data_IF_911826854567
#
_entry.id   IF_911826854567
#
_cell.length_a   1.000
_cell.length_b   1.000
_cell.length_c   1.000
_cell.angle_alpha   90.00
_cell.angle_beta   90.00
_cell.angle_gamma   90.00
#
_symmetry.space_group_name_H-M   'P 1'
#
loop_
_entity.id
_entity.type
_entity.pdbx_description
1 polymer ?
#
# COMPACT_ATOMS: atom_id res chain seq x y z
N UNK A 1 18.29 23.15 -10.54
CA UNK A 1 17.62 23.41 -9.28
C UNK A 1 18.60 21.94 -8.62
N UNK A 2 19.07 22.44 -7.53
CA UNK A 2 19.96 20.76 -6.93
C UNK A 2 18.41 20.43 -6.02
N UNK A 3 17.85 19.15 -6.42
CA UNK A 3 16.57 18.67 -5.59
C UNK A 3 16.70 19.05 -4.22
N UNK A 4 15.77 19.24 -3.56
CA UNK A 4 15.63 19.82 -2.19
C UNK A 4 15.65 18.69 -1.22
N UNK A 5 16.35 18.10 -0.20
CA UNK A 5 15.94 16.95 0.24
C UNK A 5 14.77 16.77 1.10
N UNK A 6 13.71 16.20 1.14
CA UNK A 6 12.46 15.77 1.72
C UNK A 6 12.60 15.08 2.84
N UNK A 7 12.33 15.83 4.00
CA UNK A 7 12.91 15.26 5.36
C UNK A 7 11.84 14.42 5.77
N UNK A 8 10.43 14.35 5.55
CA UNK A 8 9.85 13.18 5.77
C UNK A 8 9.61 11.79 5.04
N UNK A 9 11.14 11.77 4.38
CA UNK A 9 11.92 10.39 4.57
C UNK A 9 13.24 10.24 4.63
N UNK A 10 13.28 10.71 6.04
CA UNK A 10 14.65 10.52 6.77
C UNK A 10 14.29 9.87 7.94
N UNK A 11 15.31 8.76 8.31
CA UNK A 11 15.75 8.65 9.34
C UNK A 11 15.83 8.77 10.58
N UNK A 12 16.00 9.17 11.84
CA UNK A 12 16.55 9.83 12.82
C UNK A 12 17.85 10.48 12.88
N UNK A 13 18.82 9.38 12.64
CA UNK A 13 19.86 9.59 12.35
C UNK A 13 20.27 10.37 11.31
N UNK A 14 19.37 9.93 10.39
CA UNK A 14 19.83 11.00 9.07
C UNK A 14 19.37 12.49 9.07
N UNK A 15 18.04 12.94 10.13
CA UNK A 15 18.15 14.15 10.75
C UNK A 15 19.53 14.72 11.05
N UNK A 16 19.98 13.97 12.17
CA UNK A 16 20.53 14.24 12.87
C UNK A 16 22.39 14.53 12.05
N UNK A 17 22.41 13.92 11.33
CA UNK A 17 23.78 13.85 10.50
C UNK A 17 23.04 15.64 9.78
N UNK A 18 22.15 16.01 9.23
CA UNK A 18 21.41 17.39 8.34
C UNK A 18 21.64 18.37 9.45
N UNK A 19 20.84 18.40 10.32
CA UNK A 19 21.45 19.23 11.43
C UNK A 19 22.64 19.89 11.79
N UNK A 20 23.96 18.59 12.19
CA UNK A 20 24.85 18.70 12.75
C UNK A 20 25.92 19.35 11.23
N UNK A 21 25.59 19.25 10.26
CA UNK A 21 25.52 19.90 8.80
C UNK A 21 25.29 21.21 8.61
N UNK A 22 24.09 21.63 9.26
CA UNK A 22 24.04 22.98 9.41
C UNK A 22 24.75 23.95 10.92
N UNK A 23 25.19 23.58 11.37
CA UNK A 23 25.80 23.34 12.39
C UNK A 23 24.81 24.50 13.85
N UNK A 24 23.72 23.13 13.75
CA UNK A 24 22.46 23.26 14.71
C UNK A 24 22.85 22.16 15.65
N UNK A 25 22.52 22.50 16.92
CA UNK A 25 22.47 20.95 17.66
C UNK A 25 21.88 19.76 17.38
N UNK A 26 22.30 18.64 18.17
CA UNK A 26 21.93 16.91 17.78
C UNK A 26 20.71 17.45 17.85
N UNK A 27 19.97 17.26 19.13
CA UNK A 27 18.57 17.77 19.76
C UNK A 27 17.02 18.29 19.01
N UNK A 28 17.63 18.95 17.90
CA UNK A 28 17.17 19.75 17.12
C UNK A 28 16.70 18.43 15.89
N UNK A 29 17.21 17.57 15.49
CA UNK A 29 16.84 16.32 14.75
C UNK A 29 15.84 15.69 15.50
N UNK A 30 15.12 15.46 16.22
CA UNK A 30 14.34 15.07 17.13
C UNK A 30 12.91 16.28 17.33
N UNK A 31 13.47 17.06 17.29
CA UNK A 31 12.34 18.37 17.42
C UNK A 31 11.73 18.20 15.64
N UNK A 32 12.43 17.83 14.52
CA UNK A 32 12.26 18.24 13.40
C UNK A 32 10.99 16.77 13.53
N UNK A 33 12.43 15.43 13.06
CA UNK A 33 11.58 14.37 13.42
C UNK A 33 9.74 14.42 14.51
N UNK A 34 9.67 14.64 15.30
CA UNK A 34 8.63 15.20 16.14
C UNK A 34 7.32 15.84 15.40
N UNK A 35 8.22 17.35 15.01
CA UNK A 35 7.21 18.21 14.33
C UNK A 35 6.25 17.36 12.98
N UNK A 36 6.88 17.15 12.31
CA UNK A 36 6.88 16.00 11.08
C UNK A 36 6.20 14.99 10.86
N UNK A 37 6.60 13.91 12.11
CA UNK A 37 5.41 12.61 11.72
C UNK A 37 4.63 12.50 13.11
N UNK A 38 4.91 13.35 14.15
CA UNK A 38 4.03 13.29 15.56
C UNK A 38 2.62 14.48 15.20
N UNK A 39 3.27 15.25 15.01
CA UNK A 39 2.17 16.69 15.08
C UNK A 39 1.96 16.56 13.43
N UNK A 40 2.37 15.85 12.38
CA UNK A 40 2.44 15.84 11.46
C UNK A 40 1.90 17.18 10.23
N UNK A 41 2.89 18.11 11.33
CA UNK A 41 3.51 19.60 10.16
C UNK A 41 3.97 19.61 8.43
N UNK A 42 3.04 20.37 7.33
CA UNK A 42 3.64 19.65 6.11
C UNK A 42 4.73 21.36 5.90
N UNK A 43 5.02 22.42 6.79
CA UNK A 43 5.37 23.84 6.95
C UNK A 43 5.77 23.62 7.85
N UNK A 44 7.44 23.97 7.28
CA UNK A 44 8.59 24.30 8.45
C UNK A 44 8.16 25.20 9.25
N UNK A 45 7.21 26.86 8.75
CA UNK A 45 6.96 27.73 9.09
C UNK A 45 5.90 27.73 10.86
N UNK A 46 4.73 26.61 10.15
CA UNK A 46 4.15 25.80 11.39
C UNK A 46 4.62 25.79 12.64
N UNK A 47 6.40 24.76 12.64
CA UNK A 47 6.81 24.03 13.64
C UNK A 47 7.62 25.21 14.49
N UNK A 48 6.45 26.09 14.92
CA UNK A 48 6.90 26.83 16.74
C UNK A 48 7.74 26.81 17.23
N UNK A 49 7.97 25.47 18.04
CA UNK A 49 8.86 25.17 18.34
C UNK A 49 10.58 25.29 18.21
N UNK A 50 10.45 25.26 16.84
CA UNK A 50 12.00 25.91 16.52
C UNK A 50 12.07 27.43 16.24
N UNK A 51 13.25 28.03 16.35
CA UNK A 51 13.41 29.25 16.04
C UNK A 51 13.28 30.01 14.83
N UNK A 52 12.58 30.82 15.16
CA UNK A 52 12.50 31.67 13.61
C UNK A 52 13.82 31.72 12.29
N UNK A 53 15.07 31.48 12.68
CA UNK A 53 16.22 31.71 11.91
C UNK A 53 16.44 30.12 11.19
N UNK A 54 16.13 29.38 12.16
CA UNK A 54 16.68 27.70 12.05
C UNK A 54 15.40 27.25 10.99
N UNK A 55 13.98 27.76 11.07
CA UNK A 55 13.12 27.57 10.31
C UNK A 55 13.06 28.10 8.65
N UNK A 56 13.61 29.15 8.67
CA UNK A 56 14.29 29.59 7.68
C UNK A 56 15.59 29.10 7.07
N UNK A 57 16.25 28.78 7.46
CA UNK A 57 17.78 27.72 6.88
C UNK A 57 16.70 26.11 6.33
N UNK A 58 15.39 25.52 6.75
CA UNK A 58 14.85 24.37 6.39
C UNK A 58 14.27 24.72 5.22
N UNK A 59 14.05 25.58 5.15
CA UNK A 59 13.33 25.90 3.81
C UNK A 59 13.87 26.28 2.57
N UNK A 60 15.17 26.67 3.02
CA UNK A 60 16.02 27.46 1.85
C UNK A 60 16.90 25.77 1.40
N UNK A 61 16.98 24.97 2.40
CA UNK A 61 18.27 23.59 2.06
C UNK A 61 17.12 22.36 1.63
N UNK A 62 15.65 22.21 2.24
CA UNK A 62 14.77 21.32 2.36
C UNK A 62 13.39 21.40 2.38
N UNK A 63 12.55 20.62 2.00
CA UNK A 63 11.46 20.62 1.67
C UNK A 63 10.50 19.61 3.18
N UNK A 64 9.59 19.93 3.53
CA UNK A 64 9.12 19.38 4.85
C UNK A 64 7.89 18.51 3.73
N UNK A 65 7.45 18.85 2.59
CA UNK A 65 6.07 18.48 2.00
C UNK A 65 6.56 18.65 0.58
N UNK A 66 5.97 17.34 -0.56
CA UNK A 66 6.59 17.28 -1.78
C UNK A 66 5.15 16.60 -2.52
N UNK A 67 3.99 16.03 -1.83
CA UNK A 67 3.14 16.17 -2.41
C UNK A 67 1.72 17.10 -1.97
N UNK A 68 1.28 17.64 -3.71
CA UNK A 68 -0.02 18.28 -3.67
C UNK A 68 -1.38 17.53 -4.09
N UNK A 69 -2.10 17.93 -3.14
CA UNK A 69 -3.71 17.15 -3.09
C UNK A 69 -4.36 18.30 -4.54
N UNK A 70 -4.65 17.47 -5.32
CA UNK A 70 -5.20 18.33 -6.44
C UNK A 70 -6.26 17.97 -6.71
N UNK A 71 -6.93 16.35 -5.81
CA UNK A 71 -8.21 16.33 -5.62
C UNK A 71 -8.67 15.10 -4.82
N UNK A 72 -9.72 15.15 -4.20
CA UNK A 72 -10.03 14.47 -2.89
C UNK A 72 -11.37 13.88 -3.08
N UNK A 73 -12.01 13.07 -3.13
CA UNK A 73 -13.37 12.21 -3.58
C UNK A 73 -13.57 11.51 -1.84
N UNK A 74 -14.86 11.88 -2.21
CA UNK A 74 -15.70 11.30 -0.98
C UNK A 74 -16.61 9.92 -0.69
N UNK A 75 -16.59 9.02 -1.08
CA UNK A 75 -17.84 7.47 -1.31
C UNK A 75 -18.95 7.82 -0.72
N UNK A 76 -19.95 7.60 -0.51
CA UNK A 76 -21.30 7.50 0.43
C UNK A 76 -20.73 6.08 1.57
N UNK A 77 -19.68 5.46 1.66
CA UNK A 77 -19.30 4.93 2.06
C UNK A 77 -18.41 4.85 3.45
N UNK A 78 -18.03 6.25 3.21
CA UNK A 78 -17.15 6.96 3.81
C UNK A 78 -15.49 6.85 3.36
N UNK A 79 -15.64 5.82 2.51
CA UNK A 79 -14.09 5.79 2.11
C UNK A 79 -13.75 7.34 1.19
N UNK A 80 -12.13 7.50 1.41
CA UNK A 80 -11.86 8.87 0.58
C UNK A 80 -10.97 8.46 0.10
N UNK A 81 -10.82 8.80 -1.20
CA UNK A 81 -9.93 8.66 -2.32
C UNK A 81 -9.13 10.31 -2.37
N UNK A 82 -7.77 10.19 -2.43
CA UNK A 82 -6.86 11.27 -3.16
C UNK A 82 -6.01 11.14 -3.92
N UNK A 83 -6.10 11.86 -5.32
CA UNK A 83 -4.83 12.12 -6.07
C UNK A 83 -4.20 13.93 -5.57
N UNK A 84 -3.02 13.10 -5.75
CA UNK A 84 -2.06 14.22 -5.30
C UNK A 84 -0.71 13.92 -6.36
N UNK A 85 -0.02 15.14 -6.38
CA UNK A 85 1.29 15.23 -7.69
C UNK A 85 1.80 15.75 -6.74
N UNK A 86 3.08 14.80 -7.41
CA UNK A 86 4.70 15.03 -6.80
C UNK A 86 5.25 16.22 -7.80
N UNK A 87 6.52 16.80 -7.10
CA UNK A 87 6.51 18.09 -7.36
C UNK A 87 7.32 17.97 -9.00
N UNK A 88 7.61 16.96 -9.65
CA UNK A 88 8.16 16.21 -11.05
C UNK A 88 6.79 16.20 -11.65
N UNK A 89 5.49 16.23 -11.25
CA UNK A 89 3.89 16.03 -11.56
C UNK A 89 3.61 15.00 -12.38
N UNK A 90 4.16 13.67 -11.44
CA UNK A 90 3.80 12.18 -11.63
C UNK A 90 2.26 12.04 -10.61
N UNK A 91 1.80 11.42 -11.11
CA UNK A 91 0.03 11.36 -9.94
C UNK A 91 0.63 10.09 -9.04
N UNK A 92 -0.13 10.08 -7.67
CA UNK A 92 -0.28 9.65 -6.66
C UNK A 92 -1.76 9.58 -6.22
N UNK A 93 -2.06 8.25 -5.74
CA UNK A 93 -3.09 8.12 -5.42
C UNK A 93 -3.30 7.33 -4.04
N UNK A 94 -3.98 7.64 -2.97
CA UNK A 94 -4.02 7.20 -1.56
C UNK A 94 -5.17 6.96 -1.51
N UNK A 95 -6.17 5.72 -0.30
CA UNK A 95 -7.20 5.93 -0.01
C UNK A 95 -7.31 5.27 1.40
N UNK A 96 -7.81 6.30 1.98
CA UNK A 96 -9.05 6.07 3.53
C UNK A 96 -9.99 5.50 3.46
N UNK A 97 -10.09 4.49 4.65
CA UNK A 97 -11.40 3.09 4.16
C UNK A 97 -11.41 2.72 5.64
N UNK A 98 -12.76 3.66 6.00
CA UNK A 98 -13.11 3.38 7.06
C UNK A 98 -13.92 2.02 7.82
N UNK A 99 -13.73 1.93 9.02
CA UNK A 99 -14.11 0.32 9.47
C UNK A 99 -14.62 0.41 10.66
N UNK A 100 -15.70 -0.31 10.89
CA UNK A 100 -15.60 -0.66 12.67
C UNK A 100 -14.84 -0.98 13.44
N UNK A 101 -14.61 -0.64 14.53
CA UNK A 101 -13.48 -0.06 15.13
C UNK A 101 -11.74 -0.33 14.14
N UNK A 102 -11.76 -0.51 13.18
CA UNK A 102 -10.50 0.47 12.68
C UNK A 102 -10.79 0.90 11.35
N UNK A 103 -9.44 2.29 11.20
CA UNK A 103 -9.27 2.33 9.79
C UNK A 103 -7.96 1.92 9.06
N UNK A 104 -7.83 1.88 7.69
CA UNK A 104 -7.23 1.48 6.89
C UNK A 104 -6.40 2.34 5.98
N UNK A 105 -5.35 2.75 5.81
CA UNK A 105 -4.84 3.75 4.77
C UNK A 105 -4.26 2.68 3.43
N UNK A 106 -4.39 2.30 2.14
CA UNK A 106 -3.98 2.07 1.06
C UNK A 106 -3.17 2.95 0.13
N UNK A 107 -2.23 2.80 0.01
CA UNK A 107 -0.76 3.66 -0.27
C UNK A 107 -0.02 3.19 -1.10
N UNK A 108 0.30 4.05 -2.30
CA UNK A 108 1.04 3.52 -3.15
C UNK A 108 2.22 3.88 -3.49
N UNK A 109 3.15 3.02 -3.34
CA UNK A 109 4.82 2.42 -3.59
C UNK A 109 5.25 3.38 -4.93
N UNK A 110 4.80 3.27 -5.85
CA UNK A 110 5.23 3.63 -7.27
C UNK A 110 3.97 4.86 -7.98
N UNK A 111 4.37 5.62 -8.79
CA UNK A 111 3.71 6.46 -9.29
C UNK A 111 3.24 5.11 -11.16
N UNK A 112 1.91 5.18 -10.93
CA UNK A 112 2.08 4.10 -12.19
C UNK A 112 2.70 2.26 -11.71
N UNK A 113 2.36 1.39 -12.27
CA UNK A 113 2.87 0.29 -12.62
C UNK A 113 3.89 -1.09 -13.68
N UNK A 114 4.90 -1.16 -13.29
CA UNK A 114 5.45 -2.16 -14.61
C UNK A 114 4.82 -3.45 -14.81
N UNK A 115 4.07 -3.92 -13.69
CA UNK A 115 3.61 -5.65 -13.97
C UNK A 115 2.33 -5.66 -15.15
N UNK A 116 1.98 -5.19 -15.82
CA UNK A 116 1.05 -5.31 -16.86
C UNK A 116 -0.26 -6.01 -16.30
N UNK A 117 -0.11 -6.45 -15.07
CA UNK A 117 -2.02 -7.34 -14.94
C UNK A 117 -2.76 -7.00 -15.56
N UNK A 118 -3.38 -7.68 -16.19
CA UNK A 118 -4.44 -7.22 -17.32
C UNK A 118 -5.69 -6.88 -16.79
N UNK A 119 -6.33 -7.20 -15.47
CA UNK A 119 -7.44 -6.71 -14.48
C UNK A 119 -7.10 -5.36 -13.87
N UNK A 120 -6.17 -4.77 -14.19
CA UNK A 120 -5.71 -3.50 -12.95
C UNK A 120 -5.47 -2.09 -14.06
N UNK A 121 -6.49 -1.16 -13.43
CA UNK A 121 -6.52 0.29 -14.30
C UNK A 121 -4.91 0.49 -14.10
N UNK A 122 -4.16 0.33 -12.97
CA UNK A 122 -2.54 0.81 -12.67
C UNK A 122 -1.86 0.26 -13.61
N UNK A 123 -1.93 -0.73 -14.12
CA UNK A 123 -0.86 -1.17 -14.94
C UNK A 123 -1.40 -1.33 -16.41
N UNK A 124 -2.17 -0.19 -16.90
CA UNK A 124 -2.13 0.19 -18.49
C UNK A 124 -1.75 1.69 -18.20
N UNK A 125 -1.73 2.34 -17.08
CA UNK A 125 -0.50 3.73 -16.84
C UNK A 125 1.17 3.26 -17.23
N UNK A 126 1.26 2.16 -17.24
CA UNK A 126 2.95 1.64 -17.17
C UNK A 126 3.40 2.11 -15.54
N UNK A 127 4.53 2.23 -15.78
CA UNK A 127 5.64 2.64 -14.32
C UNK A 127 6.25 4.16 -14.98
N UNK A 128 5.81 5.23 -14.24
CA UNK A 128 6.79 5.95 -14.32
C UNK A 128 7.79 6.34 -13.21
N UNK A 129 7.62 6.16 -12.37
CA UNK A 129 8.66 6.26 -11.25
C UNK A 129 8.30 5.60 -9.86
N UNK A 130 9.45 5.04 -8.95
CA UNK A 130 9.66 4.47 -7.92
C UNK A 130 9.08 5.75 -6.63
N UNK A 131 8.31 6.14 -5.91
CA UNK A 131 7.69 7.21 -4.80
C UNK A 131 9.23 6.85 -3.98
N UNK A 132 9.77 8.23 -3.54
CA UNK A 132 10.43 8.07 -2.40
C UNK A 132 10.09 7.41 -1.33
N UNK A 133 10.97 7.51 -0.46
CA UNK A 133 10.46 7.40 1.38
C UNK A 133 9.66 8.50 2.01
N UNK A 134 9.63 9.62 1.59
CA UNK A 134 9.21 10.89 2.14
C UNK A 134 7.94 10.78 1.29
N UNK A 135 7.56 10.67 -0.19
CA UNK A 135 6.44 10.50 -0.64
C UNK A 135 5.48 9.61 0.02
N UNK A 136 5.55 8.16 0.14
CA UNK A 136 5.13 7.19 0.51
C UNK A 136 4.90 7.73 2.22
N UNK A 137 5.66 8.26 2.89
CA UNK A 137 5.06 8.97 4.26
C UNK A 137 4.15 9.53 4.34
N UNK A 138 4.60 10.77 3.39
CA UNK A 138 3.82 12.00 3.12
C UNK A 138 2.03 12.01 2.78
N UNK A 139 1.88 10.38 1.78
CA UNK A 139 0.50 10.09 1.69
C UNK A 139 -0.20 9.56 2.69
N UNK A 140 0.33 8.91 4.28
CA UNK A 140 -0.41 8.87 4.98
C UNK A 140 -0.55 10.13 6.45
N UNK A 141 0.52 11.14 6.17
CA UNK A 141 0.35 12.46 6.76
C UNK A 141 -0.74 12.72 6.41
N UNK A 142 -0.60 13.05 4.87
CA UNK A 142 -1.93 14.08 4.28
C UNK A 142 -3.51 13.24 4.86
N UNK A 143 -3.39 11.97 4.57
CA UNK A 143 -5.03 11.28 4.53
C UNK A 143 -5.10 11.46 6.22
N UNK A 144 -4.32 11.33 7.14
CA UNK A 144 -4.72 11.53 8.77
C UNK A 144 -4.86 12.94 8.99
N UNK A 145 -4.50 13.82 8.49
CA UNK A 145 -4.63 15.15 8.97
C UNK A 145 -6.26 15.39 8.03
N UNK A 146 -6.38 15.24 6.54
CA UNK A 146 -7.61 15.08 6.36
C UNK A 146 -8.71 14.69 7.32
N UNK A 147 -8.65 13.44 7.63
CA UNK A 147 -9.63 12.66 8.36
C UNK A 147 -9.55 13.14 9.86
N UNK A 148 -8.70 13.53 10.51
CA UNK A 148 -8.83 13.42 12.15
C UNK A 148 -8.20 15.01 12.66
N UNK A 149 -7.50 15.74 11.82
CA UNK A 149 -6.69 17.07 11.44
C UNK A 149 -5.68 17.21 12.09
N UNK A 150 -4.93 18.27 11.97
CA UNK A 150 -3.41 18.00 11.92
C UNK A 150 -2.63 17.67 13.65
N UNK A 151 -2.26 16.84 13.95
CA UNK A 151 -1.63 16.67 15.27
C UNK A 151 -3.05 16.21 16.06
N UNK A 152 -4.10 15.67 15.96
CA UNK A 152 -4.81 14.57 16.22
C UNK A 152 -4.75 13.41 16.48
N UNK A 153 -4.97 12.83 17.52
CA UNK A 153 -5.28 11.68 17.77
C UNK A 153 -6.02 10.44 16.62
N UNK A 154 -5.48 9.66 16.44
CA UNK A 154 -6.10 8.66 15.83
C UNK A 154 -6.78 7.41 16.62
N UNK A 155 -8.28 7.44 16.93
CA UNK A 155 -8.99 6.93 17.57
C UNK A 155 -8.81 4.96 17.98
N UNK A 156 -8.79 4.44 16.75
CA UNK A 156 -7.91 2.95 17.15
C UNK A 156 -6.83 2.81 16.56
N UNK A 157 -6.05 3.76 16.22
CA UNK A 157 -4.59 3.42 15.53
C UNK A 157 -4.97 3.00 14.17
N UNK A 158 -3.40 3.14 13.28
CA UNK A 158 -3.98 3.34 11.73
C UNK A 158 -3.85 1.58 11.36
N UNK A 159 -3.85 1.13 10.12
CA UNK A 159 -3.66 0.17 9.42
C UNK A 159 -3.30 0.62 8.17
N UNK A 160 -2.55 -0.06 7.67
CA UNK A 160 -1.34 0.62 6.53
C UNK A 160 -1.55 -0.75 5.17
N UNK A 161 -2.02 -0.95 4.28
CA UNK A 161 -2.18 -1.65 3.54
C UNK A 161 -1.37 -1.01 1.65
N UNK A 162 0.07 -1.69 1.55
CA UNK A 162 0.90 -1.64 0.42
C UNK A 162 0.10 -1.97 -1.26
N UNK A 163 -1.22 -1.53 -1.19
CA UNK A 163 -2.51 -2.19 -2.38
C UNK A 163 -2.85 -0.97 -3.10
N UNK A 164 -1.80 0.53 -3.06
CA UNK A 164 -2.61 1.25 -4.01
C UNK A 164 -1.59 0.86 -5.26
N UNK A 165 -0.80 2.51 -5.94
CA UNK A 165 -0.53 2.17 -7.17
C UNK A 165 1.08 1.48 -7.14
N UNK A 166 1.77 0.71 -7.95
CA UNK A 166 3.09 -0.26 -8.04
C UNK A 166 2.85 -1.25 -7.71
N UNK A 167 3.99 -1.97 -7.97
CA UNK A 167 4.32 -2.94 -7.04
C UNK A 167 5.62 -2.70 -6.05
N UNK A 168 4.99 -3.15 -5.03
CA UNK A 168 6.21 -2.34 -3.52
C UNK A 168 7.09 -3.38 -3.29
N UNK A 169 7.61 -4.40 -3.66
CA UNK A 169 8.93 -4.88 -4.00
C UNK A 169 9.50 -4.52 -5.04
N UNK A 170 9.29 -3.88 -6.11
CA UNK A 170 10.39 -3.48 -7.07
C UNK A 170 10.67 -2.03 -6.38
N UNK A 171 10.31 -1.75 -4.96
CA UNK A 171 10.23 -0.37 -4.51
C UNK A 171 10.75 -0.42 -3.22
N UNK A 172 11.22 -1.52 -2.69
CA UNK A 172 11.74 -2.76 -1.67
C UNK A 172 12.36 -1.71 -1.06
N UNK A 173 13.71 -0.54 -1.33
CA UNK A 173 14.64 0.05 -0.17
C UNK A 173 13.24 1.39 0.06
N UNK A 174 13.44 2.18 -0.36
CA UNK A 174 12.01 3.70 -0.23
C UNK A 174 10.97 2.69 0.48
N UNK A 175 10.33 1.82 0.54
CA UNK A 175 9.38 0.84 1.21
C UNK A 175 9.82 0.90 2.66
N UNK A 176 10.75 -0.35 2.72
CA UNK A 176 11.19 -0.98 4.02
C UNK A 176 11.47 0.70 4.95
N UNK A 177 12.90 1.69 3.98
CA UNK A 177 12.94 2.79 5.02
C UNK A 177 11.12 3.78 5.53
N UNK A 178 10.33 4.27 4.59
CA UNK A 178 9.29 4.09 5.22
C UNK A 178 8.48 3.89 5.97
N UNK A 179 8.45 2.50 6.19
CA UNK A 179 7.89 1.87 6.91
C UNK A 179 8.44 1.82 8.12
N UNK A 180 9.69 1.86 8.34
CA UNK A 180 11.01 1.90 9.81
C UNK A 180 10.52 3.57 10.24
N UNK A 181 10.30 4.79 9.40
CA UNK A 181 9.98 5.84 9.88
C UNK A 181 8.77 5.94 10.08
N UNK A 182 7.77 5.28 10.26
CA UNK A 182 6.36 5.43 10.26
C UNK A 182 6.38 4.72 11.62
N UNK A 183 7.10 3.54 12.09
CA UNK A 183 7.06 2.43 13.30
C UNK A 183 7.97 3.30 14.43
N UNK A 184 8.38 4.56 14.03
CA UNK A 184 9.35 5.28 15.19
C UNK A 184 7.91 5.30 16.31
N UNK A 185 8.27 5.59 17.47
CA UNK A 185 7.67 5.80 19.12
C UNK A 185 7.17 7.32 18.83
N UNK A 186 8.13 7.83 18.93
CA UNK A 186 7.96 9.71 18.49
C UNK A 186 7.58 10.28 17.53
N UNK A 187 7.30 9.49 16.58
CA UNK A 187 6.38 9.74 15.07
C UNK A 187 5.11 9.14 14.70
N UNK A 188 4.63 8.52 13.90
CA UNK A 188 3.41 8.15 13.51
C UNK A 188 2.74 6.53 14.55
N UNK A 189 4.40 6.35 15.05
CA UNK A 189 3.70 5.08 15.72
C UNK A 189 2.99 3.92 15.11
N UNK A 190 2.83 3.48 13.69
CA UNK A 190 2.22 2.43 13.06
C UNK A 190 3.30 1.17 12.99
N UNK A 191 2.84 0.62 13.80
CA UNK A 191 3.58 -0.77 14.42
C UNK A 191 3.94 -1.62 13.34
N UNK A 192 4.57 -2.54 12.57
CA UNK A 192 4.66 -3.46 11.76
C UNK A 192 3.51 -4.54 11.37
N UNK A 193 3.10 -4.61 12.52
CA UNK A 193 2.12 -5.65 12.73
C UNK A 193 -0.16 -5.45 12.38
N UNK A 194 0.47 -3.80 12.17
CA UNK A 194 -0.75 -2.68 11.72
C UNK A 194 -0.45 -2.86 9.96
N UNK A 195 0.23 -3.52 9.31
CA UNK A 195 0.67 -3.12 7.94
C UNK A 195 0.73 -4.48 7.19
N UNK A 196 -0.08 -3.91 5.92
CA UNK A 196 -0.07 -5.16 5.42
C UNK A 196 1.26 -5.08 3.93
N UNK A 197 1.53 -5.67 3.35
CA UNK A 197 2.80 -5.88 2.12
C UNK A 197 2.23 -6.77 1.23
N UNK A 198 1.51 -6.30 -0.15
CA UNK A 198 1.31 -7.14 -1.22
C UNK A 198 2.11 -7.22 -2.09
N UNK A 199 2.49 -7.89 -2.92
CA UNK A 199 3.45 -8.37 -3.64
C UNK A 199 2.90 -9.04 -5.36
N UNK A 200 3.33 -8.80 -6.10
CA UNK A 200 2.24 -9.81 -7.20
C UNK A 200 3.49 -11.48 -7.34
N UNK A 201 4.66 -11.24 -6.17
CA UNK A 201 5.46 -12.38 -6.39
C UNK A 201 6.80 -12.40 -7.24
N UNK A 202 7.39 -10.95 -6.65
CA UNK A 202 8.75 -10.60 -6.93
C UNK A 202 9.84 -11.63 -5.86
N UNK A 203 9.92 -12.84 -6.32
CA UNK A 203 10.28 -14.16 -5.06
C UNK A 203 12.07 -13.77 -4.50
N UNK A 204 12.82 -13.23 -5.19
CA UNK A 204 14.03 -12.73 -4.02
C UNK A 204 13.82 -11.87 -3.41
N UNK A 205 12.57 -10.05 -3.55
CA UNK A 205 12.30 -10.07 -2.27
C UNK A 205 11.46 -10.29 -1.61
N UNK A 206 10.45 -11.64 -1.44
CA UNK A 206 9.99 -12.04 -0.82
C UNK A 206 11.14 -12.64 0.01
N UNK A 207 12.04 -13.69 -0.06
CA UNK A 207 13.01 -14.08 0.81
C UNK A 207 14.04 -13.04 1.33
N UNK A 208 13.88 -11.53 0.44
CA UNK A 208 14.65 -10.40 1.50
C UNK A 208 14.12 -10.35 2.79
N UNK A 209 12.05 -9.99 2.30
CA UNK A 209 11.44 -9.80 3.33
C UNK A 209 11.43 -10.48 4.76
N UNK A 210 11.74 -12.08 4.63
CA UNK A 210 11.73 -12.84 5.70
C UNK A 210 12.59 -12.63 6.62
N UNK A 211 13.88 -11.84 5.99
CA UNK A 211 15.06 -11.21 7.25
C UNK A 211 14.88 -10.20 7.68
N UNK A 212 13.77 -9.27 7.68
CA UNK A 212 13.12 -8.00 8.36
C UNK A 212 13.07 -8.74 9.95
N UNK A 213 13.95 -8.32 10.78
CA UNK A 213 13.61 -8.79 12.74
C UNK A 213 12.54 -7.92 12.69
N UNK A 214 12.04 -6.49 12.29
CA UNK A 214 10.28 -5.83 12.56
C UNK A 214 9.48 -6.31 11.06
N UNK A 215 8.92 -7.55 10.98
CA UNK A 215 8.66 -7.78 9.75
C UNK A 215 7.16 -7.22 9.56
N UNK A 216 6.23 -6.46 8.80
CA UNK A 216 4.83 -6.64 8.45
C UNK A 216 4.26 -7.89 7.92
N UNK A 217 2.78 -7.97 7.91
CA UNK A 217 1.87 -9.02 7.30
C UNK A 217 2.41 -8.65 5.76
N UNK A 218 2.68 -9.75 5.08
CA UNK A 218 2.44 -9.98 3.81
C UNK A 218 0.89 -10.83 2.87
N UNK A 219 0.60 -10.37 2.02
CA UNK A 219 -0.38 -10.76 0.76
C UNK A 219 0.40 -11.17 -0.34
N UNK A 220 0.33 -11.93 -1.00
CA UNK A 220 0.74 -12.32 -2.05
C UNK A 220 -0.13 -12.45 -3.40
N UNK A 221 -0.31 -11.45 -4.74
CA UNK A 221 -1.36 -11.32 -5.29
C UNK A 221 -1.39 -12.69 -6.44
N UNK A 222 -2.15 -13.82 -6.12
CA UNK A 222 -2.20 -14.96 -6.67
C UNK A 222 -2.81 -14.76 -8.39
N UNK A 223 -4.24 -15.05 -8.19
CA UNK A 223 -5.30 -14.78 -8.97
C UNK A 223 -5.60 -15.63 -9.85
N UNK A 224 -4.85 -16.59 -10.26
CA UNK A 224 -4.96 -18.11 -10.89
C UNK A 224 -4.29 -19.34 -10.42
N UNK A 225 -4.52 -20.64 -10.40
CA UNK A 225 -4.70 -21.73 -9.91
C UNK A 225 -3.33 -22.51 -10.74
N UNK A 226 -3.26 -22.08 -11.40
CA UNK A 226 -2.04 -22.53 -12.87
C UNK A 226 -1.22 -21.64 -13.51
N UNK A 227 -0.35 -22.20 -14.37
CA UNK A 227 0.68 -21.26 -14.69
C UNK A 227 0.25 -20.24 -16.41
N UNK A 228 -0.71 -21.07 -17.13
CA UNK A 228 -1.24 -20.57 -18.15
C UNK A 228 -1.87 -19.43 -18.25
N UNK A 229 -3.00 -19.66 -17.20
CA UNK A 229 -4.16 -18.66 -16.89
C UNK A 229 -3.34 -17.52 -16.03
N UNK A 230 -2.40 -17.85 -15.44
CA UNK A 230 -1.55 -17.02 -14.52
C UNK A 230 -0.45 -16.63 -15.39
N UNK A 231 -0.39 -16.51 -16.32
CA UNK A 231 1.15 -15.76 -17.43
C UNK A 231 -0.05 -14.81 -18.46
N UNK A 232 -1.44 -15.43 -18.44
CA UNK A 232 -2.36 -14.47 -19.27
C UNK A 232 -2.90 -12.98 -18.88
N UNK A 233 -2.95 -13.22 -17.02
CA UNK A 233 -3.51 -12.43 -15.94
C UNK A 233 -2.56 -11.18 -15.48
N UNK A 234 -1.47 -12.13 -15.37
CA UNK A 234 -0.07 -11.61 -14.68
C UNK A 234 1.21 -12.02 -15.14
N UNK A 235 1.36 -11.28 -15.88
CA UNK A 235 2.70 -11.71 -17.14
C UNK A 235 4.27 -11.86 -16.35
N UNK A 236 4.30 -11.09 -15.03
CA UNK A 236 5.25 -11.71 -13.90
C UNK A 236 5.40 -13.08 -13.77
N UNK A 237 4.31 -13.71 -13.97
CA UNK A 237 4.58 -15.14 -13.96
C UNK A 237 5.66 -16.03 -15.22
N UNK A 238 5.54 -15.31 -15.67
CA UNK A 238 6.51 -16.06 -16.91
C UNK A 238 7.81 -16.05 -16.29
N UNK A 239 8.22 -14.74 -15.19
CA UNK A 239 9.52 -14.33 -14.64
C UNK A 239 9.73 -15.38 -13.23
N UNK A 240 8.82 -15.72 -12.39
CA UNK A 240 8.33 -16.28 -11.28
C UNK A 240 6.55 -16.95 -11.22
N UNK A 241 6.67 -18.52 -12.11
CA UNK A 241 6.13 -19.08 -12.13
C UNK A 241 5.49 -19.42 -10.88
N UNK A 242 3.95 -20.51 -10.36
CA UNK A 242 3.39 -20.63 -9.82
C UNK A 242 4.34 -21.48 -8.18
N UNK A 243 5.08 -22.52 -9.10
CA UNK A 243 5.96 -23.36 -7.87
C UNK A 243 6.74 -22.76 -7.28
N UNK A 244 7.63 -21.72 -7.93
CA UNK A 244 8.59 -20.42 -7.37
C UNK A 244 7.67 -19.77 -6.60
N UNK A 245 6.78 -19.33 -6.61
CA UNK A 245 5.90 -18.77 -6.00
C UNK A 245 5.34 -19.10 -4.39
N UNK A 246 5.13 -20.54 -4.60
CA UNK A 246 4.49 -21.03 -3.49
C UNK A 246 5.72 -21.76 -3.00
N UNK A 247 6.85 -22.00 -3.36
CA UNK A 247 8.45 -22.36 -2.99
C UNK A 247 8.57 -21.06 -1.68
N UNK A 248 8.44 -19.51 -2.28
CA UNK A 248 8.90 -18.56 -1.36
C UNK A 248 7.86 -18.45 -0.44
N UNK A 249 6.48 -18.80 -0.46
CA UNK A 249 5.60 -18.61 0.59
C UNK A 249 5.49 -19.48 1.50
N UNK A 250 6.61 -20.87 1.22
CA UNK A 250 6.29 -21.81 2.40
C UNK A 250 7.56 -21.25 3.20
N UNK A 251 8.85 -21.06 2.36
CA UNK A 251 9.57 -20.52 3.11
C UNK A 251 9.11 -19.24 3.87
N UNK A 252 8.55 -18.40 3.71
CA UNK A 252 7.84 -16.64 4.12
C UNK A 252 7.24 -17.46 5.70
N UNK A 253 5.84 -18.31 5.08
CA UNK A 253 5.37 -19.73 6.33
C UNK A 253 6.59 -19.72 7.02
N UNK A 254 7.62 -20.15 6.97
CA UNK A 254 8.54 -20.96 8.23
C UNK A 254 9.00 -19.43 9.20
N UNK A 255 9.24 -18.22 8.55
CA UNK A 255 9.40 -17.32 9.94
C UNK A 255 8.19 -16.67 10.84
N UNK A 256 6.54 -17.21 10.40
CA UNK A 256 5.48 -16.50 10.94
C UNK A 256 5.90 -17.01 12.19
N UNK A 257 5.43 -15.71 13.42
CA UNK A 257 5.37 -16.24 14.68
C UNK A 257 3.74 -17.03 14.99
N UNK A 258 4.13 -16.94 16.05
CA UNK A 258 2.74 -18.02 16.68
C UNK A 258 1.58 -17.34 16.34
N UNK A 259 0.36 -17.93 15.92
CA UNK A 259 -0.79 -16.77 15.52
C UNK A 259 -0.57 -16.11 14.25
N UNK A 260 0.04 -15.89 13.52
CA UNK A 260 0.62 -15.22 12.07
C UNK A 260 0.17 -16.05 11.42
N UNK A 261 -0.63 -15.31 10.04
CA UNK A 261 -0.96 -16.24 8.78
C UNK A 261 -0.52 -15.28 7.69
N UNK A 262 -0.02 -15.90 6.22
CA UNK A 262 0.00 -14.29 5.70
C UNK A 262 -1.14 -14.79 4.55
N UNK A 263 -1.08 -13.79 3.53
CA UNK A 263 -2.20 -14.14 2.39
C UNK A 263 -2.19 -14.11 1.41
N UNK A 264 -3.07 -15.26 0.38
CA UNK A 264 -2.96 -14.66 -0.95
C UNK A 264 -4.47 -14.03 -1.14
N UNK A 265 -3.67 -13.08 -1.89
CA UNK A 265 -5.66 -12.42 -2.92
C UNK A 265 -5.33 -13.02 -4.09
N UNK A 266 -6.93 -13.48 -4.30
CA UNK A 266 -7.28 -14.08 -5.54
C UNK A 266 -8.06 -13.22 -6.09
N UNK A 267 -8.24 -12.42 -7.05
CA UNK A 267 -9.40 -11.79 -7.78
C UNK A 267 -10.14 -12.72 -8.66
N UNK A 268 -11.79 -12.43 -8.57
CA UNK A 268 -12.22 -13.23 -8.86
C UNK A 268 -13.22 -12.70 -10.15
N UNK A 269 -12.69 -12.89 -11.32
CA UNK A 269 -13.01 -12.51 -12.18
C UNK A 269 -14.29 -13.67 -13.18
N UNK A 270 -15.20 -13.17 -13.55
CA UNK A 270 -16.69 -13.93 -14.01
C UNK A 270 -16.34 -14.75 -15.12
N UNK A 271 -16.59 -16.23 -15.03
CA UNK A 271 -16.33 -16.72 -16.42
C UNK A 271 -14.77 -17.01 -16.64
N UNK A 272 -13.66 -16.45 -15.89
CA UNK A 272 -12.52 -16.72 -16.38
C UNK A 272 -11.68 -17.61 -15.63
N UNK A 273 -11.84 -17.32 -14.03
CA UNK A 273 -10.95 -17.61 -13.29
C UNK A 273 -11.62 -18.28 -11.83
N UNK A 274 -12.92 -18.35 -11.89
CA UNK A 274 -14.02 -18.71 -10.98
C UNK A 274 -14.74 -19.47 -10.97
N UNK A 275 -14.53 -21.01 -11.69
CA UNK A 275 -14.75 -22.33 -11.86
C UNK A 275 -14.80 -22.90 -10.86
N UNK A 276 -15.64 -24.10 -10.19
CA UNK A 276 -15.01 -24.73 -9.60
C UNK A 276 -14.07 -25.74 -9.43
N UNK A 277 -13.52 -26.03 -10.88
CA UNK A 277 -12.18 -26.41 -10.82
C UNK A 277 -11.21 -25.77 -10.41
N UNK A 278 -11.64 -24.27 -10.53
CA UNK A 278 -10.12 -23.27 -10.16
C UNK A 278 -9.71 -23.46 -8.82
N UNK A 279 -11.23 -23.49 -7.90
CA UNK A 279 -11.51 -23.72 -6.67
C UNK A 279 -10.57 -24.85 -6.12
N UNK A 280 -10.95 -25.98 -6.91
CA UNK A 280 -10.46 -27.20 -6.28
C UNK A 280 -8.83 -27.07 -6.10
N UNK A 281 -8.51 -26.45 -7.44
CA UNK A 281 -7.15 -26.59 -8.22
C UNK A 281 -5.93 -25.89 -7.14
N UNK A 282 -6.96 -24.49 -6.99
CA UNK A 282 -6.43 -23.68 -5.68
C UNK A 282 -5.93 -24.47 -4.43
N UNK A 283 -6.91 -25.02 -3.76
CA UNK A 283 -7.02 -25.97 -2.80
C UNK A 283 -5.64 -27.22 -2.50
N UNK A 284 -5.80 -27.66 -4.16
CA UNK A 284 -4.31 -28.91 -4.00
C UNK A 284 -3.35 -28.27 -4.27
N UNK A 285 -3.23 -26.79 -4.57
CA UNK A 285 -1.69 -26.19 -4.34
C UNK A 285 -1.35 -25.74 -3.24
N UNK A 286 -2.38 -25.23 -2.41
CA UNK A 286 -2.07 -25.23 -0.69
C UNK A 286 -2.00 -26.53 -0.32
N UNK A 287 -2.38 -27.83 -0.50
CA UNK A 287 -2.11 -28.76 0.13
C UNK A 287 -1.13 -29.57 -0.46
N UNK A 288 -0.97 -29.60 -1.58
CA UNK A 288 0.64 -29.68 -2.09
C UNK A 288 2.00 -29.29 -1.40
N UNK A 289 1.93 -28.12 -1.29
CA UNK A 289 3.21 -27.19 -0.59
C UNK A 289 2.99 -27.27 1.18
N UNK A 290 1.83 -27.95 1.76
CA UNK A 290 1.48 -28.14 2.86
C UNK A 290 1.46 -26.72 3.32
N UNK A 291 0.84 -26.02 3.12
CA UNK A 291 0.74 -24.36 3.84
C UNK A 291 -0.36 -24.54 4.65
N UNK A 292 -0.01 -24.21 5.98
CA UNK A 292 -1.11 -24.10 7.42
C UNK A 292 -1.37 -22.98 7.93
N UNK A 293 -0.58 -21.67 7.58
CA UNK A 293 -0.64 -20.57 8.06
C UNK A 293 -1.24 -20.28 6.97
N UNK A 294 -1.98 -20.01 5.96
CA UNK A 294 -2.40 -18.88 5.00
C UNK A 294 -3.43 -19.00 4.78
N UNK A 295 -4.43 -17.40 4.64
CA UNK A 295 -5.62 -17.30 4.32
C UNK A 295 -5.71 -16.71 2.45
N UNK A 296 -7.16 -17.31 2.49
CA UNK A 296 -7.44 -17.15 0.80
C UNK A 296 -8.21 -15.88 0.83
N UNK A 297 -7.87 -14.58 0.45
CA UNK A 297 -8.87 -13.72 0.00
C UNK A 297 -9.63 -13.14 -1.14
N UNK A 298 -10.56 -13.81 -0.96
CA UNK A 298 -11.40 -13.59 -2.29
C UNK A 298 -11.81 -11.89 -2.92
N UNK A 299 -11.76 -11.75 -3.74
CA UNK A 299 -12.14 -10.26 -4.06
C UNK A 299 -12.91 -10.24 -5.54
N UNK A 300 -14.51 -10.02 -5.27
CA UNK A 300 -15.10 -10.31 -6.61
C UNK A 300 -14.22 -8.74 -7.29
N UNK A 301 -13.89 -8.76 -8.62
CA UNK A 301 -13.73 -8.09 -9.67
C UNK A 301 -14.45 -6.76 -9.34
N UNK A 302 -13.49 -5.27 -9.29
CA UNK A 302 -14.07 -4.00 -9.67
C UNK A 302 -14.36 -3.46 -10.91
N UNK A 303 -15.32 -3.52 -11.67
CA UNK A 303 -15.75 -3.45 -12.90
C UNK A 303 -15.14 -1.72 -13.24
N UNK A 304 -14.25 -1.40 -14.34
CA UNK A 304 -14.15 -0.09 -14.89
C UNK A 304 -14.11 -0.21 -16.28
N UNK A 305 -14.71 0.60 -16.72
CA UNK A 305 -14.60 0.65 -18.38
C UNK A 305 -13.78 0.55 -19.43
N UNK A 306 -12.76 0.03 -19.14
CA UNK A 306 -11.46 0.11 -19.54
C UNK A 306 -10.76 -1.34 -19.40
N UNK A 307 -11.47 -2.32 -19.01
CA UNK A 307 -11.20 -3.32 -18.22
C UNK A 307 -12.50 -4.79 -19.03
N UNK A 308 -11.56 -5.54 -19.55
CA UNK A 308 -12.75 -6.61 -20.44
C UNK A 308 -13.25 -7.75 -19.56
N UNK A 309 -13.34 -7.61 -18.01
CA UNK A 309 -13.88 -8.33 -17.39
C UNK A 309 -14.67 -7.74 -16.46
N UNK A 310 -15.59 -8.74 -15.68
CA UNK A 310 -17.00 -8.66 -14.81
C UNK A 310 -16.65 -9.43 -13.86
N UNK A 311 -17.13 -8.94 -12.69
CA UNK A 311 -17.90 -9.43 -11.31
C UNK A 311 -18.30 -10.60 -11.77
N UNK A 312 -17.59 -11.73 -10.86
CA UNK A 312 -18.09 -13.08 -10.51
C UNK A 312 -19.45 -13.09 -10.31
N UNK A 313 -20.41 -13.99 -9.76
CA UNK A 313 -21.94 -13.92 -9.23
C UNK A 313 -21.66 -13.96 -7.82
N UNK A 314 -22.42 -13.58 -7.20
CA UNK A 314 -21.92 -13.74 -5.61
C UNK A 314 -22.38 -15.41 -5.18
N UNK A 315 -23.43 -16.12 -5.88
CA UNK A 315 -23.56 -17.31 -5.52
C UNK A 315 -21.86 -18.41 -6.18
N UNK A 316 -21.73 -17.85 -7.38
CA UNK A 316 -20.25 -18.60 -7.55
C UNK A 316 -18.82 -18.20 -6.55
N UNK A 317 -19.04 -16.58 -6.28
CA UNK A 317 -18.39 -16.79 -5.19
C UNK A 317 -18.42 -17.46 -3.84
N UNK A 318 -19.71 -17.71 -3.30
CA UNK A 318 -19.83 -18.25 -2.50
C UNK A 318 -19.32 -19.84 -2.34
N UNK A 319 -19.72 -20.26 -3.55
CA UNK A 319 -20.07 -22.02 -3.88
C UNK A 319 -17.83 -21.85 -3.70
N UNK A 320 -17.05 -21.00 -4.57
CA UNK A 320 -15.76 -21.19 -4.65
C UNK A 320 -15.22 -21.20 -3.18
N UNK A 321 -15.37 -20.42 -2.48
CA UNK A 321 -15.75 -20.20 -1.09
C UNK A 321 -16.12 -21.55 -0.33
N UNK A 322 -16.84 -21.93 -0.24
CA UNK A 322 -17.23 -23.54 0.45
C UNK A 322 -16.85 -24.42 0.12
N UNK A 323 -16.15 -24.37 -1.40
CA UNK A 323 -14.98 -25.76 -2.02
C UNK A 323 -13.91 -25.34 -1.00
N UNK A 324 -13.05 -23.82 -1.16
CA UNK A 324 -11.54 -23.70 -0.45
C UNK A 324 -12.19 -24.38 1.14
N UNK A 325 -13.04 -24.13 1.31
CA UNK A 325 -13.17 -24.07 3.36
C UNK A 325 -13.76 -26.04 3.45
N UNK A 326 -14.29 -26.48 2.97
CA UNK A 326 -14.71 -27.61 2.70
C UNK A 326 -12.81 -28.78 2.43
N UNK A 327 -12.13 -28.43 2.02
CA UNK A 327 -10.93 -28.87 1.36
C UNK A 327 -10.05 -28.11 3.04
N UNK A 328 -10.41 -27.33 3.52
CA UNK A 328 -9.68 -26.65 4.75
C UNK A 328 -8.72 -25.85 4.70
N UNK A 329 -8.68 -25.00 3.67
CA UNK A 329 -8.54 -24.08 3.46
C UNK A 329 -9.14 -22.75 3.79
N UNK A 330 -8.58 -21.63 4.53
CA UNK A 330 -9.32 -20.55 5.03
C UNK A 330 -9.45 -19.70 3.88
N UNK A 331 -11.13 -19.13 3.62
CA UNK A 331 -11.32 -18.37 2.74
C UNK A 331 -12.15 -17.31 3.25
N UNK A 332 -11.97 -15.81 3.12
CA UNK A 332 -12.61 -14.80 3.32
C UNK A 332 -13.20 -13.80 1.88
N UNK A 333 -14.18 -13.84 1.94
CA UNK A 333 -14.66 -12.54 0.71
C UNK A 333 -14.52 -11.37 1.13
N UNK A 334 -13.84 -10.24 0.63
CA UNK A 334 -13.30 -8.87 0.51
C UNK A 334 -14.94 -8.28 0.37
N UNK A 335 -15.04 -7.35 0.63
CA UNK A 335 -15.98 -6.39 0.79
C UNK A 335 -15.57 -5.21 0.21
N UNK A 336 -16.11 -5.18 -1.52
CA UNK A 336 -15.77 -3.94 -2.08
C UNK A 336 -15.89 -2.48 -1.26
N UNK A 337 -15.00 -1.56 -1.40
CA UNK A 337 -14.87 0.07 -0.88
C UNK A 337 -14.93 0.96 -1.71
N UNK A 338 -15.71 2.29 -1.46
CA UNK A 338 -15.51 3.21 -3.04
C UNK A 338 -15.69 3.12 -4.04
N UNK A 339 -16.12 2.03 -4.40
CA UNK A 339 -16.54 1.88 -6.09
C UNK A 339 -17.06 3.21 -6.66
N UNK A 340 -17.68 3.65 -6.51
CA UNK A 340 -18.24 4.59 -6.89
C UNK A 340 -17.71 5.86 -7.07
N UNK A 341 -16.61 6.32 -6.82
CA UNK A 341 -15.09 7.19 -6.50
C UNK A 341 -13.72 6.12 -7.16
N UNK A 342 -14.43 4.94 -7.89
CA UNK A 342 -12.65 4.14 -8.23
C UNK A 342 -11.77 4.21 -7.43
N UNK A 343 -12.14 4.19 -6.16
CA UNK A 343 -10.88 4.02 -5.06
C UNK A 343 -10.78 2.45 -4.83
N UNK A 344 -11.81 1.53 -5.41
CA UNK A 344 -11.62 0.32 -4.77
C UNK A 344 -10.25 -0.51 -5.68
N UNK A 345 -9.78 -1.84 -4.84
CA UNK A 345 -8.80 -2.32 -5.43
C UNK A 345 -8.23 -2.17 -7.37
N UNK A 346 -7.64 -2.62 -8.12
CA UNK A 346 -7.48 -1.95 -9.02
C UNK A 346 -7.69 -1.11 -9.52
N UNK A 347 -8.73 0.02 -9.20
CA UNK A 347 -9.43 1.01 -9.84
C UNK A 347 -8.26 2.39 -10.09
N UNK A 348 -7.04 2.34 -9.46
CA UNK A 348 -6.49 3.84 -9.39
C UNK A 348 -5.74 3.96 -10.81
N UNK A 349 -5.78 4.90 -11.55
CA UNK A 349 -5.58 5.28 -12.79
C UNK A 349 -5.45 6.65 -13.15
N UNK A 350 -4.67 7.72 -11.76
CA UNK A 350 -4.67 8.68 -11.90
C UNK A 350 -6.13 9.97 -12.43
N UNK A 351 -7.03 9.33 -12.96
CA UNK A 351 -8.35 9.92 -13.43
C UNK A 351 -9.16 10.99 -12.43
N UNK A 352 -9.22 12.05 -13.69
CA UNK A 352 -9.73 13.03 -12.93
C UNK A 352 -10.78 12.88 -13.70
N UNK A 353 -11.98 12.70 -12.82
CA UNK A 353 -13.67 12.72 -13.45
C UNK A 353 -14.33 13.83 -13.28
N UNK A 354 -15.53 14.52 -14.05
CA UNK A 354 -15.80 15.56 -13.61
C UNK A 354 -17.01 15.39 -13.09
N UNK A 355 -17.70 14.52 -13.09
CA UNK A 355 -18.81 14.01 -12.35
C UNK A 355 -19.09 13.80 -10.68
N UNK A 356 -17.88 13.64 -10.03
CA UNK A 356 -17.29 13.03 -8.84
C UNK A 356 -16.99 14.34 -7.84
N UNK A 357 -18.28 14.38 -6.78
CA UNK A 357 -18.10 15.84 -5.46
C UNK A 357 -16.26 16.25 -5.28
N UNK A 358 -15.78 16.99 -6.21
CA UNK A 358 -14.87 17.59 -5.60
C UNK A 358 -14.99 18.26 -4.60
N UNK A 359 -14.16 17.72 -2.98
CA UNK A 359 -14.28 19.26 -2.20
C UNK A 359 -13.13 19.45 -1.93
N UNK A 360 -12.84 20.91 -2.73
CA UNK A 360 -11.63 21.78 -2.58
C UNK A 360 -11.59 22.31 -1.51
N UNK A 361 -10.38 21.76 -0.52
CA UNK A 361 -10.35 22.28 0.75
C UNK A 361 -9.27 21.89 1.76
N UNK A 362 -7.80 22.14 1.68
CA UNK A 362 -7.09 22.36 2.75
C UNK A 362 -6.47 23.59 2.62
#
# INVERSE_FOLDING_TARGET
MTERQHLTGLLPGELEDLVREMGEPRYRAQQIFKQLHDRRLLSFEEMTDLPKAFRAKLSEAASSSTLNVESKYVSEDGTRRFLMKTTDGMPVEAVFIPSEGRDTICFSSQSGCPLKCDFCLTAKLGLLRNLSAGEIVEQIIIVLNDVYGVGSETPHGTNLVAMGAGEPFLNFENLIKALEIMSDENGLFIVPGRVTVSTAGIVPKIEEFTKLDRRPNLAISLSAPDDELRNKLMPINKKWNIDTIFTAAKAFEKTLKRGERFTFEYVLLGGVNDSDAHAEALADLVERYDLRRVKINLIPHNPAEQLDYHPSDADQVMRFKRILESRGVSAYVRRPRGRDIYAACGQLAAKQEPNLVKIVGL
#
